data_IF_719564423285
#
_entry.id   IF_719564423285
#
_cell.length_a   1.000
_cell.length_b   1.000
_cell.length_c   1.000
_cell.angle_alpha   90.00
_cell.angle_beta   90.00
_cell.angle_gamma   90.00
#
_symmetry.space_group_name_H-M   'P 1'
#
loop_
_entity.id
_entity.type
_entity.pdbx_description
1 polymer ?
#
# COMPACT_ATOMS: atom_id res chain seq x y z
N UNK A 1 20.36 -1.22 2.52
CA UNK A 1 19.09 -0.65 1.16
C UNK A 1 18.04 0.63 1.44
N UNK A 2 17.79 1.26 0.55
CA UNK A 2 16.50 2.14 0.44
C UNK A 2 15.32 1.20 1.01
N UNK A 3 14.35 1.80 2.04
CA UNK A 3 13.22 1.67 2.31
C UNK A 3 12.50 2.58 1.71
N UNK A 4 11.01 1.58 1.45
CA UNK A 4 9.78 2.56 0.61
C UNK A 4 8.47 1.90 1.16
N UNK A 5 8.11 3.62 1.81
CA UNK A 5 6.82 3.17 1.46
C UNK A 5 6.05 3.00 0.65
N UNK A 6 5.41 2.19 1.04
CA UNK A 6 3.69 1.42 -0.06
C UNK A 6 2.63 2.06 0.19
N UNK A 7 1.61 3.00 -0.09
CA UNK A 7 0.18 3.07 0.20
C UNK A 7 -0.46 2.83 -0.86
N UNK A 8 -1.37 2.06 -0.10
CA UNK A 8 -2.76 1.62 -0.91
C UNK A 8 -3.49 3.07 -1.33
N UNK A 9 -3.67 3.22 -2.18
CA UNK A 9 -4.75 4.05 -2.56
C UNK A 9 -6.16 3.73 -3.44
N UNK A 10 -7.56 4.17 -2.52
CA UNK A 10 -8.66 3.63 -3.43
C UNK A 10 -8.81 4.30 -4.47
N UNK A 11 -9.21 4.10 -5.99
CA UNK A 11 -9.04 4.76 -6.96
C UNK A 11 -10.55 4.24 -7.61
N UNK A 12 -11.70 5.30 -7.95
CA UNK A 12 -12.99 4.93 -8.62
C UNK A 12 -12.96 3.91 -9.54
N UNK A 13 -13.86 3.53 -9.21
CA UNK A 13 -13.62 2.26 -10.27
C UNK A 13 -15.99 1.74 -10.61
N UNK A 14 -16.63 1.31 -11.55
CA UNK A 14 -17.98 0.93 -11.38
C UNK A 14 -17.65 -0.16 -10.57
N UNK A 15 -18.49 -0.36 -10.07
CA UNK A 15 -18.95 -1.27 -8.66
C UNK A 15 -18.48 -2.41 -9.22
N UNK A 16 -17.08 -3.68 -8.11
CA UNK A 16 -16.74 -4.62 -8.33
C UNK A 16 -17.67 -5.73 -7.85
N UNK A 17 -18.15 -6.81 -8.25
CA UNK A 17 -18.50 -7.91 -7.56
C UNK A 17 -17.73 -8.60 -6.65
N UNK A 18 -18.43 -9.33 -5.39
CA UNK A 18 -17.22 -9.59 -4.66
C UNK A 18 -16.72 -10.81 -4.96
N UNK A 19 -15.13 -11.39 -4.84
CA UNK A 19 -14.50 -12.40 -5.62
C UNK A 19 -15.39 -13.23 -5.24
N UNK A 20 -15.69 -14.47 -5.91
CA UNK A 20 -16.07 -16.10 -5.03
C UNK A 20 -14.62 -16.59 -4.71
N UNK A 21 -15.67 -17.94 -3.83
CA UNK A 21 -14.06 -18.46 -3.21
C UNK A 21 -13.03 -18.79 -3.96
N UNK A 22 -13.42 -19.18 -5.23
CA UNK A 22 -12.23 -19.75 -5.98
C UNK A 22 -11.45 -18.57 -6.40
N UNK A 23 -11.84 -17.76 -6.77
CA UNK A 23 -10.66 -16.06 -7.19
C UNK A 23 -10.51 -15.95 -5.59
N UNK A 24 -10.87 -15.95 -4.59
CA UNK A 24 -10.38 -15.48 -3.76
C UNK A 24 -8.78 -16.84 -3.39
N UNK A 25 -9.20 -17.84 -3.77
CA UNK A 25 -8.02 -19.23 -3.69
C UNK A 25 -7.30 -18.63 -4.69
N UNK A 26 -7.21 -18.27 -5.50
CA UNK A 26 -6.16 -18.55 -6.50
C UNK A 26 -5.45 -16.71 -6.27
N UNK A 27 -6.43 -16.06 -5.52
CA UNK A 27 -5.45 -14.48 -4.89
C UNK A 27 -4.49 -14.43 -4.17
N UNK A 28 -4.90 -15.41 -3.32
CA UNK A 28 -3.73 -16.32 -1.97
C UNK A 28 -2.74 -16.81 -2.75
N UNK A 29 -2.68 -17.78 -3.69
CA UNK A 29 -1.92 -18.38 -4.28
C UNK A 29 -1.35 -17.38 -4.83
N UNK A 30 -1.50 -16.57 -5.42
CA UNK A 30 -0.50 -15.35 -6.24
C UNK A 30 -0.27 -14.25 -4.82
N UNK A 31 -0.43 -14.19 -3.96
CA UNK A 31 -0.05 -13.35 -2.98
C UNK A 31 0.81 -14.66 -2.29
N UNK A 32 1.10 -15.72 -2.15
CA UNK A 32 2.44 -16.71 -1.77
C UNK A 32 3.08 -16.56 -2.47
N UNK A 33 3.19 -17.09 -3.94
CA UNK A 33 3.97 -17.03 -5.11
C UNK A 33 4.91 -15.32 -4.62
N UNK A 34 4.04 -14.43 -5.06
CA UNK A 34 4.86 -12.81 -4.63
C UNK A 34 5.45 -13.09 -3.28
N UNK A 35 5.09 -13.17 -2.49
CA UNK A 35 5.67 -13.02 -0.74
C UNK A 35 6.83 -13.58 -1.22
N UNK A 36 6.87 -15.24 -2.13
CA UNK A 36 8.04 -15.92 -1.63
C UNK A 36 8.75 -15.21 -2.66
N UNK A 37 8.98 -15.11 -3.84
CA UNK A 37 9.45 -14.17 -4.61
C UNK A 37 10.35 -13.17 -4.50
N UNK A 38 9.30 -12.30 -3.85
CA UNK A 38 10.07 -11.33 -3.30
C UNK A 38 10.70 -11.01 -1.70
N UNK A 39 11.11 -12.18 -1.03
CA UNK A 39 11.20 -12.11 0.54
C UNK A 39 12.07 -11.52 1.24
N UNK A 40 12.68 -11.13 0.57
CA UNK A 40 14.23 -10.20 0.42
C UNK A 40 13.99 -8.50 0.55
N UNK A 41 12.97 -8.38 -0.09
CA UNK A 41 12.17 -6.94 -0.35
C UNK A 41 11.08 -6.74 0.63
N UNK A 42 10.59 -7.42 1.39
CA UNK A 42 9.43 -7.40 2.42
C UNK A 42 9.93 -7.24 3.67
N UNK A 43 10.03 -5.72 3.70
CA UNK A 43 10.68 -5.31 5.24
C UNK A 43 9.08 -5.31 6.19
N UNK A 44 8.33 -4.85 6.13
CA UNK A 44 6.97 -4.85 6.73
C UNK A 44 5.66 -5.21 5.91
N UNK A 45 5.02 -6.13 5.75
CA UNK A 45 3.88 -5.97 5.13
C UNK A 45 2.31 -5.43 5.60
N UNK A 46 2.90 -4.26 6.88
CA UNK A 46 1.57 -3.57 7.31
C UNK A 46 0.49 -3.89 7.50
N UNK A 47 -0.33 -3.56 7.49
CA UNK A 47 -1.94 -3.79 7.24
C UNK A 47 -2.99 -2.55 6.77
N UNK A 48 -4.28 -2.90 7.17
CA UNK A 48 -5.37 -2.09 6.52
C UNK A 48 -5.46 -1.04 7.70
N UNK A 49 -5.53 -0.22 7.21
CA UNK A 49 -5.12 0.96 8.05
C UNK A 49 -6.90 1.59 8.38
N UNK A 50 -6.93 1.77 9.42
CA UNK A 50 -8.45 2.29 9.91
C UNK A 50 -8.83 3.94 10.44
N UNK A 51 -9.45 4.01 11.23
CA UNK A 51 -9.68 5.33 11.71
C UNK A 51 -8.22 6.23 12.42
N UNK A 52 -8.35 7.41 12.21
CA UNK A 52 -6.62 8.28 12.41
C UNK A 52 -7.31 9.54 12.32
N UNK A 53 -6.63 10.34 13.61
CA UNK A 53 -7.24 11.64 13.59
C UNK A 53 -5.63 12.79 13.10
N UNK A 54 -5.87 13.58 12.55
CA UNK A 54 -4.54 14.70 12.55
C UNK A 54 -4.45 15.05 13.62
N UNK A 55 -3.25 15.01 14.43
CA UNK A 55 -2.43 15.74 15.36
C UNK A 55 -1.76 16.94 15.08
N UNK A 56 -1.84 18.43 15.19
CA UNK A 56 -1.07 19.85 15.25
C UNK A 56 -0.98 20.42 16.18
N UNK A 57 -0.08 21.10 16.16
CA UNK A 57 0.44 21.89 16.87
C UNK A 57 -0.32 23.49 17.19
N UNK A 58 -1.22 23.73 16.24
CA UNK A 58 -2.32 24.37 15.61
C UNK A 58 -3.47 23.82 14.84
N UNK A 59 -4.62 24.04 15.57
CA UNK A 59 -6.19 23.03 15.15
C UNK A 59 -6.46 23.79 13.88
N UNK A 60 -6.58 22.77 12.73
CA UNK A 60 -6.52 23.59 11.18
C UNK A 60 -7.66 24.34 10.78
N UNK A 61 -7.36 25.22 10.62
CA UNK A 61 -8.28 26.21 9.97
C UNK A 61 -9.78 26.17 9.16
N UNK A 62 -9.23 25.03 8.27
CA UNK A 62 -10.42 24.82 7.60
C UNK A 62 -10.56 23.21 7.34
N UNK A 63 -11.45 23.08 8.76
CA UNK A 63 -11.83 21.88 9.11
C UNK A 63 -10.50 20.93 9.47
N UNK A 64 -10.97 19.28 9.75
CA UNK A 64 -10.79 18.30 9.19
C UNK A 64 -9.40 17.98 7.71
N UNK A 65 -7.89 18.08 7.60
CA UNK A 65 -7.76 18.18 6.70
C UNK A 65 -8.30 17.05 5.42
N UNK A 66 -9.09 17.72 4.60
CA UNK A 66 -9.70 16.65 3.70
C UNK A 66 -9.60 15.67 4.00
N UNK A 67 -10.40 14.74 3.13
CA UNK A 67 -10.92 13.20 2.55
C UNK A 67 -10.11 12.50 2.69
N UNK A 68 -8.67 12.51 3.05
CA UNK A 68 -7.83 11.73 2.34
C UNK A 68 -7.61 10.18 3.44
N UNK A 69 -8.28 10.31 4.27
CA UNK A 69 -8.65 9.27 5.17
C UNK A 69 -9.52 8.04 4.52
N UNK A 70 -10.65 8.77 3.85
CA UNK A 70 -11.07 7.94 2.93
C UNK A 70 -10.96 7.31 1.68
N UNK A 71 -9.32 7.62 1.23
CA UNK A 71 -8.29 7.31 0.22
C UNK A 71 -7.46 6.30 0.27
N UNK A 72 -6.77 6.41 1.50
CA UNK A 72 -5.63 5.32 1.60
C UNK A 72 -6.09 3.98 2.95
N UNK A 73 -6.52 2.94 1.82
CA UNK A 73 -7.08 1.52 2.72
C UNK A 73 -5.62 0.61 3.26
N UNK A 74 -4.71 0.70 3.38
CA UNK A 74 -3.34 -0.10 3.96
C UNK A 74 -2.06 0.84 3.61
N UNK A 75 -1.06 -0.12 4.18
CA UNK A 75 0.50 0.09 4.18
C UNK A 75 0.89 -1.09 3.81
N UNK A 76 2.34 -1.43 3.10
CA UNK A 76 3.57 -2.05 3.49
C UNK A 76 4.89 -1.05 3.19
N UNK A 77 5.58 -2.02 3.92
CA UNK A 77 7.14 -1.52 3.86
C UNK A 77 8.31 -2.21 2.77
N UNK A 78 9.12 -2.01 1.96
CA UNK A 78 9.56 -2.39 0.74
C UNK A 78 11.22 -1.95 1.48
N UNK A 79 11.75 -3.00 0.94
CA UNK A 79 13.37 -2.75 0.32
C UNK A 79 13.82 -2.59 -1.05
N UNK A 80 14.48 -2.09 -1.76
CA UNK A 80 15.18 -1.95 -2.54
C UNK A 80 16.20 -1.31 -2.81
N UNK A 81 16.76 -1.86 -3.92
CA UNK A 81 18.21 -0.44 -4.83
C UNK A 81 17.81 0.47 -5.24
N UNK A 82 16.75 0.67 -5.79
CA UNK A 82 16.12 1.81 -6.31
C UNK A 82 14.86 2.17 -6.16
N UNK A 83 14.07 3.12 -6.32
CA UNK A 83 12.45 3.37 -6.37
C UNK A 83 12.09 2.40 -7.47
N UNK A 84 12.53 2.20 -8.52
CA UNK A 84 11.92 1.49 -9.62
C UNK A 84 12.06 0.35 -9.12
N UNK A 85 13.07 -0.23 -8.97
CA UNK A 85 12.61 -1.48 -8.30
C UNK A 85 11.45 -1.99 -7.64
N UNK A 86 11.59 -0.72 -6.30
CA UNK A 86 10.61 -0.97 -5.39
C UNK A 86 9.04 -1.01 -6.33
N UNK A 87 8.96 -0.14 -6.99
CA UNK A 87 8.06 -0.20 -7.78
C UNK A 87 7.74 -1.51 -8.72
N UNK A 88 8.44 -2.09 -9.01
CA UNK A 88 8.29 -2.99 -9.74
C UNK A 88 7.49 -4.32 -8.30
N UNK A 89 8.40 -4.28 -6.70
CA UNK A 89 7.60 -5.38 -6.11
C UNK A 89 6.65 -4.87 -6.07
N UNK A 90 6.18 -3.37 -5.81
CA UNK A 90 4.67 -3.29 -5.15
C UNK A 90 3.77 -3.78 -5.96
N UNK A 91 4.40 -3.32 -7.24
CA UNK A 91 3.08 -3.59 -8.93
C UNK A 91 2.60 -4.83 -8.95
N UNK A 92 3.80 -5.87 -8.61
CA UNK A 92 3.80 -7.25 -8.53
C UNK A 92 2.72 -8.06 -7.76
N UNK A 93 2.46 -6.93 -6.47
CA UNK A 93 1.27 -7.67 -5.80
C UNK A 93 0.00 -7.48 -5.73
N UNK A 94 -0.44 -9.13 -5.77
CA UNK A 94 -2.23 -9.36 -6.09
C UNK A 94 -3.31 -8.32 -5.34
N UNK A 95 -2.79 -7.58 -4.01
CA UNK A 95 -3.86 -6.96 -3.55
C UNK A 95 -3.81 -5.39 -3.54
N UNK A 96 -2.61 -4.78 -4.60
CA UNK A 96 -2.49 -3.44 -3.95
C UNK A 96 -2.39 -3.02 -5.29
N UNK A 97 -2.40 -3.58 -6.31
CA UNK A 97 -2.33 -2.81 -7.64
C UNK A 97 -3.56 -3.96 -8.67
N UNK A 98 -4.54 -3.37 -8.52
CA UNK A 98 -5.75 -3.86 -9.63
C UNK A 98 -7.04 -2.80 -9.76
N UNK A 99 -7.82 -3.26 -10.64
CA UNK A 99 -8.97 -2.62 -10.51
C UNK A 99 -9.67 -1.94 -9.18
N UNK A 100 -9.59 -0.38 -9.22
CA UNK A 100 -10.48 0.24 -7.73
C UNK A 100 -8.99 0.48 -6.65
N UNK A 101 -8.17 0.00 -6.92
CA UNK A 101 -6.85 -0.06 -5.89
C UNK A 101 -5.47 0.51 -6.97
N UNK A 102 -4.90 1.20 -6.58
CA UNK A 102 -3.50 1.75 -6.77
C UNK A 102 -2.60 1.66 -5.50
N UNK A 103 -1.21 1.85 -5.71
CA UNK A 103 -0.35 2.38 -4.96
C UNK A 103 0.80 3.13 -4.85
N UNK A 104 0.60 4.38 -3.94
CA UNK A 104 2.02 5.30 -4.12
C UNK A 104 3.00 4.72 -3.35
N UNK A 105 4.36 4.79 -4.22
CA UNK A 105 5.70 4.14 -3.44
C UNK A 105 6.32 5.59 -3.08
N UNK A 106 6.58 5.84 -2.07
CA UNK A 106 7.51 7.04 -1.64
C UNK A 106 9.08 6.61 -0.29
N UNK A 107 9.89 7.05 -1.31
CA UNK A 107 11.09 7.17 -0.47
C UNK A 107 11.00 7.43 1.06
N UNK A 108 11.52 5.82 1.73
CA UNK A 108 11.82 6.39 3.35
C UNK A 108 12.70 7.01 3.64
N UNK A 109 13.78 8.54 4.11
CA UNK A 109 14.41 8.88 4.71
C UNK A 109 14.87 8.87 5.90
N UNK A 110 15.77 8.05 6.26
CA UNK A 110 15.94 7.87 7.79
C UNK A 110 17.13 8.62 8.19
N UNK A 111 17.20 9.30 9.31
CA UNK A 111 18.43 10.59 9.72
C UNK A 111 19.19 9.22 10.19
N UNK A 112 20.44 9.58 9.34
CA UNK A 112 21.93 8.69 10.10
C UNK A 112 21.97 7.36 9.60
N UNK A 113 21.44 7.04 8.32
CA UNK A 113 22.12 6.27 7.28
C UNK A 113 22.99 6.27 6.43
#
# INVERSE_FOLDING_TARGET
>A
MPKFLCMQRSLPTQSQEKPSPAQMQEMYAKFDAWRTQFADNLVDLGGKLGEGELVSAEPPTDGPYVEVKELIGGYMIVQAESLAAAIEVARACPGLVRPGSGVEVVAIHTPGG
#
